data_IF_307946782055
#
_entry.id   IF_307946782055
#
_cell.length_a   1.000
_cell.length_b   1.000
_cell.length_c   1.000
_cell.angle_alpha   90.00
_cell.angle_beta   90.00
_cell.angle_gamma   90.00
#
_symmetry.space_group_name_H-M   'P 1'
#
loop_
_entity.id
_entity.type
_entity.pdbx_description
1 polymer ?
#
# COMPACT_ATOMS: atom_id res chain seq x y z
N UNK A 1 15.68 -9.00 11.31
CA UNK A 1 16.82 -8.17 12.15
C UNK A 1 16.60 -6.89 11.98
N UNK A 2 16.77 -6.02 13.01
CA UNK A 2 16.50 -4.45 13.11
C UNK A 2 17.74 -4.32 11.95
N UNK A 3 17.56 -3.12 11.58
CA UNK A 3 18.46 -2.47 10.29
C UNK A 3 19.40 -1.58 11.44
N UNK A 4 18.62 -1.48 12.36
CA UNK A 4 19.64 -0.45 13.66
C UNK A 4 20.75 -1.17 14.22
N UNK A 5 20.20 -2.60 14.35
CA UNK A 5 21.52 -3.74 15.16
C UNK A 5 22.03 -4.45 14.07
N UNK A 6 21.68 -4.01 12.73
CA UNK A 6 23.17 -4.44 11.52
C UNK A 6 23.93 -3.15 11.49
N UNK A 7 23.70 -2.02 11.38
CA UNK A 7 24.27 -0.77 11.43
C UNK A 7 25.36 -0.50 12.91
N UNK A 8 24.48 -0.84 13.88
CA UNK A 8 25.47 -1.35 15.07
C UNK A 8 26.83 -1.86 15.17
N UNK A 9 26.78 -3.38 14.90
CA UNK A 9 27.27 -3.85 14.40
C UNK A 9 28.43 -3.45 13.26
N UNK A 10 28.05 -3.15 12.17
CA UNK A 10 29.29 -2.84 11.36
C UNK A 10 30.06 -1.33 11.87
N UNK A 11 29.23 -0.71 12.82
CA UNK A 11 29.77 0.39 13.39
C UNK A 11 30.93 0.07 14.07
N UNK A 12 30.70 -1.03 15.38
CA UNK A 12 31.43 -1.24 16.18
C UNK A 12 32.64 -1.96 15.85
N UNK A 13 32.48 -2.57 14.35
CA UNK A 13 33.76 -3.62 13.83
C UNK A 13 34.68 -2.24 12.93
N UNK A 14 33.84 -1.23 12.55
CA UNK A 14 35.04 -0.34 12.37
C UNK A 14 35.49 0.61 13.30
N UNK A 15 34.86 0.78 14.29
CA UNK A 15 35.54 1.62 15.71
C UNK A 15 37.01 0.15 16.20
N UNK A 16 36.47 -1.07 16.06
CA UNK A 16 37.69 -1.80 16.62
C UNK A 16 38.87 -2.38 15.60
N UNK A 17 38.05 -1.98 13.85
CA UNK A 17 39.60 -2.17 13.35
C UNK A 17 40.39 -0.47 13.11
N UNK A 18 39.86 0.51 13.74
CA UNK A 18 40.43 1.82 13.60
C UNK A 18 40.85 1.66 14.78
N UNK A 19 40.98 1.14 16.42
CA UNK A 19 41.34 1.13 17.12
C UNK A 19 43.20 0.11 17.04
N UNK A 20 42.63 -1.20 15.98
CA UNK A 20 43.96 -1.95 15.58
C UNK A 20 44.79 -1.14 14.68
N UNK A 21 44.33 -0.66 13.81
CA UNK A 21 45.22 0.25 12.92
C UNK A 21 46.10 0.92 13.78
N UNK A 22 45.34 1.82 15.22
CA UNK A 22 46.33 2.84 15.51
C UNK A 22 47.12 2.58 16.78
N UNK A 23 46.73 0.89 17.39
CA UNK A 23 47.77 -0.15 17.81
C UNK A 23 49.15 -0.46 16.83
N UNK A 24 48.62 -0.61 15.69
CA UNK A 24 49.68 -1.52 14.94
C UNK A 24 50.77 0.06 14.28
N UNK A 25 50.73 1.27 14.37
CA UNK A 25 51.24 2.43 13.82
C UNK A 25 51.86 3.19 14.85
N UNK A 26 51.16 2.52 16.42
CA UNK A 26 52.75 3.09 17.53
C UNK A 26 53.20 1.70 17.67
N UNK A 27 55.25 1.82 17.27
CA UNK A 27 55.94 1.14 17.14
C UNK A 27 56.86 0.59 18.68
N UNK A 28 55.49 -0.03 19.32
CA UNK A 28 55.48 -0.86 20.54
C UNK A 28 55.57 -1.78 20.30
N UNK A 29 56.94 -3.20 20.58
CA UNK A 29 56.76 -4.38 20.56
C UNK A 29 55.52 -5.24 20.84
N UNK A 30 54.85 -4.97 20.02
CA UNK A 30 53.77 -6.44 19.92
C UNK A 30 54.08 -7.75 20.50
N UNK A 31 53.39 -8.53 21.66
CA UNK A 31 53.80 -9.61 21.74
C UNK A 31 53.16 -10.51 20.35
N UNK A 32 54.06 -10.76 19.39
CA UNK A 32 53.49 -11.50 17.91
C UNK A 32 52.98 -12.76 18.01
N UNK A 33 53.24 -13.49 19.04
CA UNK A 33 51.98 -14.84 18.83
C UNK A 33 51.15 -15.32 19.43
N UNK A 34 50.41 -13.73 20.77
CA UNK A 34 49.34 -13.97 20.32
C UNK A 34 48.31 -12.79 19.83
N UNK A 35 48.78 -11.67 19.23
CA UNK A 35 47.85 -11.02 18.55
C UNK A 35 47.50 -11.56 17.00
N UNK A 36 48.00 -12.04 16.08
CA UNK A 36 47.99 -12.96 15.35
C UNK A 36 46.58 -13.77 15.35
N UNK A 37 46.91 -14.76 16.25
CA UNK A 37 45.71 -15.34 16.58
C UNK A 37 44.22 -15.06 17.01
N UNK A 38 44.69 -13.94 17.77
CA UNK A 38 43.29 -13.41 17.66
C UNK A 38 42.80 -12.68 16.56
N UNK A 39 43.64 -11.95 15.94
CA UNK A 39 42.97 -10.81 14.88
C UNK A 39 42.49 -12.11 13.75
N UNK A 40 42.86 -13.42 13.85
CA UNK A 40 42.45 -14.24 12.78
C UNK A 40 41.15 -14.73 13.33
N UNK A 41 40.86 -15.19 14.35
CA UNK A 41 39.28 -15.04 15.03
C UNK A 41 38.59 -14.37 14.63
N UNK A 42 38.56 -13.18 15.34
CA UNK A 42 37.76 -11.91 15.10
C UNK A 42 37.67 -11.40 13.70
N UNK A 43 38.49 -11.68 12.57
CA UNK A 43 37.65 -11.82 11.40
C UNK A 43 37.16 -13.18 10.83
N UNK A 44 37.29 -14.26 11.38
CA UNK A 44 36.76 -15.62 11.14
C UNK A 44 35.58 -15.21 11.60
N UNK A 45 35.39 -14.49 13.19
CA UNK A 45 33.97 -14.49 13.27
C UNK A 45 33.13 -13.14 12.46
N UNK A 46 33.86 -12.52 12.14
CA UNK A 46 33.17 -11.33 11.31
C UNK A 46 32.58 -11.65 10.18
N UNK A 47 33.17 -12.18 9.80
CA UNK A 47 33.19 -13.22 8.06
C UNK A 47 31.82 -14.11 8.10
N UNK A 48 31.64 -14.87 9.18
CA UNK A 48 30.39 -15.63 9.50
C UNK A 48 29.15 -15.08 9.96
N UNK A 49 29.33 -13.89 10.73
CA UNK A 49 28.16 -12.93 10.87
C UNK A 49 27.68 -12.11 9.79
N UNK A 50 28.97 -11.53 8.82
CA UNK A 50 28.68 -11.12 7.86
C UNK A 50 27.80 -11.88 6.87
N UNK A 51 28.19 -13.35 6.39
CA UNK A 51 27.67 -14.19 5.69
C UNK A 51 26.21 -14.43 6.24
N UNK A 52 25.93 -15.00 7.39
CA UNK A 52 24.62 -15.14 8.17
C UNK A 52 23.85 -13.69 8.04
N UNK A 53 23.77 -12.81 7.80
CA UNK A 53 23.42 -11.09 7.60
C UNK A 53 23.05 -11.24 6.02
N UNK A 54 24.00 -11.43 5.26
CA UNK A 54 23.68 -11.43 4.00
C UNK A 54 22.59 -12.53 3.17
N UNK A 55 22.78 -13.81 3.89
CA UNK A 55 21.67 -14.41 4.06
C UNK A 55 20.20 -14.41 4.34
N UNK A 56 20.28 -13.59 5.55
CA UNK A 56 19.16 -12.91 5.70
C UNK A 56 18.65 -12.13 5.00
N UNK A 57 19.01 -10.91 4.71
CA UNK A 57 18.76 -10.11 3.89
C UNK A 57 18.62 -10.58 2.37
N UNK A 58 18.68 -12.22 1.76
CA UNK A 58 18.47 -12.07 0.57
C UNK A 58 16.81 -13.42 0.88
N UNK A 59 16.99 -13.41 1.87
CA UNK A 59 15.64 -14.01 2.67
C UNK A 59 14.38 -13.29 2.57
N UNK A 60 14.82 -11.77 3.14
CA UNK A 60 13.90 -10.75 3.43
C UNK A 60 13.45 -10.37 1.62
N UNK A 61 14.62 -10.42 1.20
CA UNK A 61 14.53 -9.91 -0.42
C UNK A 61 13.19 -10.81 -1.05
N UNK A 62 13.63 -12.13 -0.96
CA UNK A 62 12.79 -13.00 -1.88
C UNK A 62 11.26 -12.82 -1.25
N UNK A 63 11.02 -12.40 0.37
CA UNK A 63 10.24 -12.76 0.85
C UNK A 63 9.16 -11.65 0.69
N UNK A 64 9.90 -10.12 0.59
CA UNK A 64 9.33 -8.84 0.17
C UNK A 64 8.61 -9.06 -1.67
N UNK A 65 9.60 -9.60 -2.49
CA UNK A 65 9.30 -9.77 -3.84
C UNK A 65 7.75 -10.71 -4.10
N UNK A 66 7.56 -11.74 -3.21
CA UNK A 66 6.93 -12.40 -3.43
C UNK A 66 5.20 -11.93 -2.41
N UNK A 67 5.24 -11.19 -1.66
CA UNK A 67 4.16 -10.38 -0.78
C UNK A 67 4.04 -9.37 -2.34
N UNK A 68 4.83 -9.09 -2.71
CA UNK A 68 4.66 -7.84 -3.89
C UNK A 68 3.68 -8.23 -5.07
N UNK A 69 4.18 -9.74 -5.72
CA UNK A 69 3.78 -9.76 -6.56
C UNK A 69 2.03 -10.87 -6.00
N UNK A 70 1.91 -11.16 -4.83
CA UNK A 70 0.79 -11.66 -4.15
C UNK A 70 -0.39 -10.44 -4.62
N UNK A 71 0.07 -9.62 -3.44
CA UNK A 71 -0.24 -7.93 -3.86
C UNK A 71 -1.28 -7.68 -5.45
N UNK A 72 -0.18 -7.82 -6.05
CA UNK A 72 -0.43 -7.53 -7.59
C UNK A 72 -1.13 -7.82 -8.41
N UNK A 73 -1.40 -9.82 -8.04
CA UNK A 73 -2.37 -10.75 -8.48
C UNK A 73 -3.57 -10.45 -8.08
N UNK A 74 -4.01 -10.53 -6.25
CA UNK A 74 -5.10 -9.99 -6.04
C UNK A 74 -6.03 -8.54 -6.27
N UNK A 75 -4.96 -7.47 -6.41
CA UNK A 75 -5.34 -6.21 -6.95
C UNK A 75 -6.27 -6.48 -7.98
N UNK A 76 -4.99 -7.58 -9.25
CA UNK A 76 -5.70 -7.39 -10.49
C UNK A 76 -7.21 -7.78 -10.41
N UNK A 77 -6.74 -9.72 -9.45
CA UNK A 77 -8.31 -10.39 -9.52
C UNK A 77 -9.41 -9.52 -9.32
N UNK A 78 -8.85 -8.43 -8.00
CA UNK A 78 -10.31 -7.70 -7.39
C UNK A 78 -11.03 -6.72 -9.01
N UNK A 79 -9.66 -6.20 -9.59
CA UNK A 79 -9.81 -5.00 -10.67
C UNK A 79 -10.85 -5.80 -11.90
N UNK A 80 -10.63 -6.87 -12.33
CA UNK A 80 -11.47 -7.76 -13.33
C UNK A 80 -12.86 -8.48 -12.48
N UNK A 81 -12.66 -9.13 -11.66
CA UNK A 81 -14.47 -9.04 -10.73
C UNK A 81 -14.89 -7.71 -10.73
N UNK A 82 -14.47 -6.42 -10.44
CA UNK A 82 -15.47 -4.96 -10.72
C UNK A 82 -15.37 -4.81 -11.80
N UNK A 83 -14.85 -4.86 -13.12
CA UNK A 83 -14.69 -4.48 -14.18
C UNK A 83 -15.96 -5.16 -15.05
N UNK A 84 -15.93 -6.60 -14.41
CA UNK A 84 -16.28 -7.28 -15.91
C UNK A 84 -17.88 -8.07 -14.45
N UNK A 85 -18.17 -7.41 -13.16
CA UNK A 85 -19.75 -7.59 -12.54
C UNK A 85 -20.63 -7.19 -13.96
N UNK A 86 -21.77 -8.03 -13.41
CA UNK A 86 -22.91 -7.20 -14.56
C UNK A 86 -23.93 -6.92 -14.08
N UNK A 87 -23.73 -5.95 -13.03
CA UNK A 87 -24.36 -5.17 -12.40
C UNK A 87 -23.54 -4.12 -12.23
N UNK A 88 -24.27 -2.68 -12.31
CA UNK A 88 -23.87 -1.34 -12.38
C UNK A 88 -23.14 -1.13 -10.90
N UNK A 89 -21.42 -0.60 -10.78
CA UNK A 89 -21.16 -0.47 -9.54
C UNK A 89 -20.39 1.11 -9.56
N UNK A 90 -20.74 1.54 -8.74
CA UNK A 90 -20.12 3.23 -8.32
C UNK A 90 -19.98 3.13 -7.48
N UNK A 91 -18.39 3.78 -7.06
CA UNK A 91 -17.45 3.68 -5.83
C UNK A 91 -17.26 5.78 -5.66
N UNK A 92 -17.51 6.29 -5.08
CA UNK A 92 -17.20 7.45 -4.49
C UNK A 92 -16.91 8.00 -3.47
N UNK A 93 -15.91 9.11 -3.13
CA UNK A 93 -15.61 10.14 -1.81
C UNK A 93 -16.92 10.44 -1.23
N UNK A 94 -16.55 10.84 -0.28
CA UNK A 94 -17.33 11.34 0.71
C UNK A 94 -18.46 12.86 0.24
N UNK A 95 -18.02 13.35 -0.82
CA UNK A 95 -18.19 14.37 -1.73
C UNK A 95 -19.09 14.10 -2.89
N UNK A 96 -19.07 12.50 -2.99
CA UNK A 96 -20.18 12.21 -3.89
C UNK A 96 -19.68 12.33 -5.25
N UNK A 97 -18.35 12.50 -5.26
CA UNK A 97 -17.81 12.35 -6.39
C UNK A 97 -16.90 10.86 -6.69
N UNK A 98 -17.24 10.65 -8.14
CA UNK A 98 -17.13 8.64 -8.06
C UNK A 98 -15.61 9.20 -8.77
N UNK A 99 -15.05 8.15 -8.12
CA UNK A 99 -13.79 7.29 -7.98
C UNK A 99 -13.78 6.47 -8.71
N UNK A 100 -14.74 5.45 -8.71
CA UNK A 100 -15.06 4.24 -9.90
C UNK A 100 -15.90 3.94 -10.57
N UNK A 101 -15.94 3.65 -11.65
CA UNK A 101 -17.15 3.13 -12.11
C UNK A 101 -16.64 1.31 -12.89
N UNK A 102 -17.81 0.80 -12.88
CA UNK A 102 -17.40 -0.52 -13.78
C UNK A 102 -17.97 -0.36 -15.40
N UNK A 103 -17.27 -1.04 -16.11
CA UNK A 103 -18.44 -1.17 -17.57
C UNK A 103 -19.66 -1.13 -17.08
N UNK A 104 -20.17 -2.00 -16.15
CA UNK A 104 -21.89 -2.19 -16.45
C UNK A 104 -22.04 -0.66 -16.04
N UNK A 105 -21.92 0.36 -15.31
CA UNK A 105 -22.48 1.58 -14.67
C UNK A 105 -22.23 2.52 -15.72
N UNK A 106 -20.73 2.26 -16.56
CA UNK A 106 -20.49 3.06 -17.66
C UNK A 106 -21.78 3.27 -18.80
N UNK A 107 -21.85 1.82 -19.16
CA UNK A 107 -23.02 1.32 -20.19
C UNK A 107 -24.77 1.91 -19.72
N UNK A 108 -24.81 1.51 -18.08
CA UNK A 108 -26.08 1.84 -17.67
C UNK A 108 -26.47 3.90 -17.98
N UNK A 109 -25.49 4.58 -17.46
CA UNK A 109 -25.33 5.57 -17.18
C UNK A 109 -25.24 6.42 -18.68
N UNK A 110 -24.56 5.12 -19.97
CA UNK A 110 -24.50 6.05 -21.31
C UNK A 110 -23.29 7.25 -21.36
N UNK A 111 -22.25 6.68 -20.42
CA UNK A 111 -21.20 7.95 -20.26
C UNK A 111 -19.86 7.26 -20.50
N UNK A 112 -18.95 7.17 -20.61
CA UNK A 112 -18.03 6.49 -21.27
C UNK A 112 -17.15 6.80 -19.65
N UNK A 113 -16.44 5.59 -19.58
CA UNK A 113 -15.72 4.97 -17.97
C UNK A 113 -14.84 6.31 -17.95
N UNK A 114 -14.15 5.74 -18.83
CA UNK A 114 -12.87 7.17 -18.43
C UNK A 114 -13.93 8.81 -17.87
N UNK A 115 -14.69 9.32 -19.09
CA UNK A 115 -15.02 10.32 -18.17
C UNK A 115 -16.53 10.49 -16.92
N UNK A 116 -16.32 9.24 -16.80
CA UNK A 116 -17.24 9.07 -15.27
C UNK A 116 -16.66 9.35 -13.97
N UNK A 117 -15.19 9.02 -13.98
CA UNK A 117 -14.09 9.72 -13.34
C UNK A 117 -14.24 11.14 -13.11
N UNK A 118 -14.09 11.33 -11.53
CA UNK A 118 -13.67 12.66 -11.22
C UNK A 118 -15.08 13.72 -11.32
N UNK A 119 -16.84 12.82 -11.75
CA UNK A 119 -17.72 13.48 -12.10
C UNK A 119 -18.82 13.59 -10.47
N UNK A 120 -19.16 14.56 -10.05
CA UNK A 120 -20.49 14.41 -9.07
C UNK A 120 -21.58 13.53 -9.43
N UNK A 121 -21.57 12.23 -8.50
CA UNK A 121 -22.45 11.10 -9.10
C UNK A 121 -23.98 12.74 -8.82
N UNK A 122 -24.15 13.39 -8.22
CA UNK A 122 -25.11 14.76 -8.15
C UNK A 122 -25.86 14.83 -9.32
N UNK A 123 -24.91 15.09 -10.40
CA UNK A 123 -25.15 15.36 -12.12
C UNK A 123 -25.86 14.32 -12.30
N UNK A 124 -26.03 12.89 -12.05
CA UNK A 124 -26.82 11.89 -12.77
C UNK A 124 -28.23 11.70 -11.85
N UNK A 125 -28.70 12.84 -10.87
CA UNK A 125 -29.52 13.10 -10.31
C UNK A 125 -31.05 14.08 -10.40
N UNK A 126 -32.22 13.48 -11.16
CA UNK A 126 -33.04 14.91 -11.38
C UNK A 126 -33.54 15.69 -10.27
N UNK A 127 -33.23 16.69 -11.18
CA UNK A 127 -32.86 18.41 -10.03
C UNK A 127 -34.00 18.30 -8.70
N UNK A 128 -35.13 17.60 -9.01
CA UNK A 128 -36.04 17.78 -8.08
C UNK A 128 -35.74 16.79 -6.34
N UNK A 129 -35.23 15.66 -6.93
CA UNK A 129 -33.86 15.17 -5.94
C UNK A 129 -33.04 15.33 -5.59
N UNK A 130 -31.91 16.53 -6.32
CA UNK A 130 -30.41 16.73 -5.88
C UNK A 130 -30.12 16.99 -4.53
N UNK A 131 -31.57 18.25 -3.98
CA UNK A 131 -31.64 18.66 -2.30
C UNK A 131 -31.50 17.65 -1.13
N UNK A 132 -32.48 16.51 -1.56
CA UNK A 132 -32.64 14.93 -0.43
C UNK A 132 -31.30 14.30 -0.86
N UNK A 133 -30.58 14.08 -1.90
CA UNK A 133 -29.34 13.63 -2.05
C UNK A 133 -28.64 14.43 -1.11
N UNK A 134 -27.96 15.49 -1.08
CA UNK A 134 -26.78 16.19 -0.73
C UNK A 134 -27.39 15.96 0.54
N UNK A 135 -28.26 16.11 1.16
CA UNK A 135 -28.69 16.19 2.69
C UNK A 135 -28.35 14.48 3.62
N UNK A 136 -28.72 13.73 2.25
CA UNK A 136 -28.35 12.03 3.33
C UNK A 136 -26.86 12.02 3.02
N UNK A 137 -26.37 12.55 1.83
CA UNK A 137 -25.10 12.29 1.54
C UNK A 137 -24.38 13.04 2.89
N UNK A 138 -24.71 14.45 3.17
CA UNK A 138 -24.19 14.58 4.67
C UNK A 138 -24.59 14.14 5.65
N UNK A 139 -25.45 13.40 5.86
CA UNK A 139 -26.40 12.38 7.03
C UNK A 139 -25.12 11.05 6.98
N UNK A 140 -25.13 10.53 5.74
CA UNK A 140 -24.18 9.37 5.91
C UNK A 140 -22.90 9.84 6.40
N UNK A 141 -22.04 11.24 6.41
CA UNK A 141 -20.78 11.26 6.83
C UNK A 141 -20.72 11.53 8.13
N UNK A 142 -22.01 11.78 8.73
CA UNK A 142 -21.88 11.74 10.36
C UNK A 142 -21.98 10.55 10.87
N UNK A 143 -22.66 9.17 10.37
CA UNK A 143 -23.20 7.79 10.43
C UNK A 143 -22.27 6.92 10.71
N UNK A 144 -21.90 6.09 11.41
CA UNK A 144 -20.75 5.08 11.51
C UNK A 144 -21.20 3.62 11.05
N UNK A 145 -22.84 3.37 10.40
CA UNK A 145 -23.45 2.53 10.40
C UNK A 145 -23.36 2.22 8.44
N UNK A 146 -22.93 1.35 8.38
CA UNK A 146 -23.43 0.98 6.59
C UNK A 146 -24.94 0.98 6.70
N UNK A 147 -25.83 2.35 5.81
CA UNK A 147 -27.06 2.31 5.70
C UNK A 147 -26.71 2.11 4.05
N UNK A 148 -28.08 1.18 3.38
CA UNK A 148 -28.36 1.11 2.22
C UNK A 148 -29.20 2.10 1.71
N UNK A 149 -28.96 3.18 0.98
CA UNK A 149 -30.01 4.48 0.44
C UNK A 149 -30.36 4.09 -1.01
N UNK A 150 -31.85 3.63 -1.02
CA UNK A 150 -32.62 3.63 -2.62
C UNK A 150 -32.73 4.90 -3.47
N UNK A 151 -31.48 5.00 -4.68
CA UNK A 151 -32.04 6.43 -5.26
C UNK A 151 -32.45 6.24 -6.57
N UNK A 152 -32.64 7.02 -7.02
CA UNK A 152 -33.55 6.91 -8.85
C UNK A 152 -32.24 8.42 -9.48
N UNK A 153 -31.41 7.57 -9.79
CA UNK A 153 -30.63 8.13 -11.15
C UNK A 153 -31.21 8.15 -12.47
N UNK A 154 -30.61 8.78 -13.14
CA UNK A 154 -31.13 9.14 -14.50
C UNK A 154 -29.76 9.53 -15.22
N UNK A 155 -30.00 8.06 -16.07
CA UNK A 155 -28.60 8.33 -17.68
C UNK A 155 -28.66 9.62 -18.78
N UNK A 156 -27.95 9.94 -19.36
CA UNK A 156 -27.33 11.18 -20.24
C UNK A 156 -28.54 11.05 -21.19
N UNK A 157 -29.52 9.67 -21.37
CA UNK A 157 -30.21 9.46 -22.35
C UNK A 157 -31.53 9.75 -22.19
N UNK A 158 -31.89 10.24 -20.72
CA UNK A 158 -33.16 10.83 -20.17
C UNK A 158 -33.85 9.62 -19.63
N UNK A 159 -33.54 8.27 -20.22
CA UNK A 159 -33.86 7.25 -18.96
C UNK A 159 -33.68 7.08 -17.24
N UNK A 160 -34.41 7.01 -16.36
CA UNK A 160 -34.43 6.80 -15.29
C UNK A 160 -34.32 5.61 -14.23
N UNK A 161 -33.53 4.87 -13.71
CA UNK A 161 -33.11 3.67 -13.23
C UNK A 161 -33.21 3.84 -11.46
N UNK A 162 -33.48 2.75 -10.69
CA UNK A 162 -33.14 2.55 -9.28
C UNK A 162 -32.04 2.34 -9.06
N UNK A 163 -31.06 2.79 -7.90
CA UNK A 163 -29.86 2.72 -7.77
C UNK A 163 -29.69 2.16 -6.23
N UNK A 164 -29.10 1.69 -5.58
CA UNK A 164 -29.12 1.41 -3.88
C UNK A 164 -27.57 2.16 -3.73
N UNK A 165 -27.34 2.97 -2.98
CA UNK A 165 -26.28 3.33 -2.65
C UNK A 165 -26.00 3.08 -0.92
N UNK A 166 -24.33 1.80 -1.00
CA UNK A 166 -24.10 1.49 0.11
C UNK A 166 -22.78 2.06 0.72
N UNK A 167 -22.77 2.72 2.01
CA UNK A 167 -21.32 3.38 2.41
C UNK A 167 -20.60 2.67 3.56
N UNK A 168 -19.48 1.76 2.19
CA UNK A 168 -18.49 1.21 3.64
C UNK A 168 -17.32 2.22 3.93
N UNK A 169 -17.15 1.88 5.52
CA UNK A 169 -15.46 2.44 5.91
C UNK A 169 -14.37 2.04 5.39
N UNK A 170 -14.02 2.89 4.20
CA UNK A 170 -12.43 2.73 4.35
C UNK A 170 -11.62 2.72 5.85
N UNK A 171 -11.24 1.67 5.51
CA UNK A 171 -10.23 1.33 6.71
C UNK A 171 -9.29 1.80 6.28
N UNK A 172 -8.39 2.93 6.21
CA UNK A 172 -6.76 3.27 5.94
C UNK A 172 -6.00 2.23 6.78
#
# INVERSE_FOLDING_TARGET
MNVDMFTQQVQTLQERLTLLYQSADTQQKLPTDSFVPSLLKELGTSSEELQVAGEELLHQTETLISLRQQLEAERQSYKDLFEFMPQAYLVTDAQGKIVQANRAAATLLGVEQSRLQDKLLVSFIPVEKRSAFRSNLNQLQKSNWVQQNKLRLQAHQGESFKASVLRGRQRL
#
